data_IF_747987084128
#
_entry.id   IF_747987084128
#
_cell.length_a   1.000
_cell.length_b   1.000
_cell.length_c   1.000
_cell.angle_alpha   90.00
_cell.angle_beta   90.00
_cell.angle_gamma   90.00
#
_symmetry.space_group_name_H-M   'P 1'
#
loop_
_entity.id
_entity.type
_entity.pdbx_description
1 polymer ?
#
# COMPACT_ATOMS: atom_id res chain seq x y z
N UNK A 1 23.22 29.19 39.25
CA UNK A 1 23.93 29.08 38.14
C UNK A 1 22.98 27.97 37.24
N UNK A 2 22.05 28.33 36.74
CA UNK A 2 20.67 27.51 36.05
C UNK A 2 21.29 26.80 34.65
N UNK A 3 21.14 25.41 34.87
CA UNK A 3 21.51 24.18 33.95
C UNK A 3 20.63 24.04 32.91
N UNK A 4 20.92 25.05 31.66
CA UNK A 4 19.77 25.46 30.34
C UNK A 4 19.97 24.11 29.86
N UNK A 5 18.93 22.94 29.34
CA UNK A 5 18.58 21.55 29.36
C UNK A 5 19.15 21.59 26.95
N UNK A 6 20.13 20.44 27.21
CA UNK A 6 20.30 19.65 26.27
C UNK A 6 18.86 18.52 26.27
N UNK A 7 18.24 19.09 25.37
CA UNK A 7 16.82 18.87 24.99
C UNK A 7 15.98 18.38 23.54
N UNK A 8 16.60 18.90 21.95
CA UNK A 8 16.16 18.88 20.83
C UNK A 8 16.74 18.68 20.00
N UNK A 9 17.64 18.16 20.31
CA UNK A 9 19.05 17.38 18.92
C UNK A 9 18.86 16.18 18.35
N UNK A 10 18.31 15.51 19.48
CA UNK A 10 18.22 14.17 18.89
C UNK A 10 16.78 13.16 17.93
N UNK A 11 16.09 14.07 18.10
CA UNK A 11 14.70 14.09 17.68
C UNK A 11 14.90 13.90 15.94
N UNK A 12 15.46 15.09 15.44
CA UNK A 12 15.46 14.69 13.58
C UNK A 12 16.18 13.90 13.12
N UNK A 13 17.49 13.92 13.97
CA UNK A 13 18.56 12.31 12.94
C UNK A 13 17.75 10.96 13.26
N UNK A 14 17.11 10.63 14.33
CA UNK A 14 16.04 9.31 14.10
C UNK A 14 15.29 9.53 12.99
N UNK A 15 14.73 10.70 12.30
CA UNK A 15 13.65 11.11 11.03
C UNK A 15 14.67 10.86 9.64
N UNK A 16 15.61 11.08 9.41
CA UNK A 16 16.21 11.60 8.24
C UNK A 16 17.38 9.98 8.67
N UNK A 17 17.29 9.08 7.49
CA UNK A 17 17.92 7.87 7.44
C UNK A 17 19.78 7.96 7.99
N UNK A 18 20.26 7.54 8.22
CA UNK A 18 21.63 7.82 9.05
C UNK A 18 22.33 7.73 7.42
N UNK A 19 22.25 7.06 6.43
CA UNK A 19 22.62 7.00 4.97
C UNK A 19 22.36 8.51 4.28
N UNK A 20 21.19 9.01 4.82
CA UNK A 20 20.98 10.49 3.96
C UNK A 20 21.92 11.58 5.15
N UNK A 21 21.95 11.42 6.05
CA UNK A 21 22.40 12.80 7.00
C UNK A 21 24.33 12.69 6.66
N UNK A 22 24.79 10.81 6.63
CA UNK A 22 26.00 10.73 6.60
C UNK A 22 26.55 11.26 4.82
N UNK A 23 25.65 12.00 4.05
CA UNK A 23 26.30 12.21 2.79
C UNK A 23 26.04 13.66 2.49
N UNK A 24 25.46 14.14 3.71
CA UNK A 24 25.25 15.68 3.67
C UNK A 24 26.41 16.14 4.54
N UNK A 25 26.53 15.27 5.65
CA UNK A 25 27.65 15.58 6.56
C UNK A 25 29.32 16.24 6.47
N UNK A 26 29.66 15.44 5.58
CA UNK A 26 30.89 15.78 5.47
C UNK A 26 31.51 15.93 3.82
N UNK A 27 30.24 16.18 2.75
CA UNK A 27 30.49 16.57 1.42
C UNK A 27 30.88 18.31 1.10
N UNK A 28 31.64 18.47 0.59
CA UNK A 28 31.95 20.27 0.75
C UNK A 28 31.30 20.61 -0.49
N UNK A 29 30.26 21.37 -0.69
CA UNK A 29 29.52 22.06 -1.50
C UNK A 29 30.59 22.48 -3.13
N UNK A 30 30.49 22.21 -4.05
CA UNK A 30 31.69 22.75 -5.00
C UNK A 30 30.95 23.42 -5.49
N UNK A 31 31.16 25.02 -6.23
CA UNK A 31 30.79 26.00 -7.21
C UNK A 31 30.82 25.26 -8.36
N UNK A 32 30.39 25.00 -8.75
CA UNK A 32 30.22 24.24 -10.66
C UNK A 32 29.89 25.29 -11.99
N UNK A 33 30.75 25.15 -12.99
CA UNK A 33 29.88 26.03 -14.04
C UNK A 33 28.47 25.60 -14.25
N UNK A 34 27.43 26.59 -14.56
CA UNK A 34 26.16 26.18 -14.81
C UNK A 34 25.83 25.52 -16.21
N UNK A 35 27.33 25.55 -17.25
CA UNK A 35 27.05 25.20 -18.17
C UNK A 35 27.72 23.91 -18.29
N UNK A 36 28.06 23.29 -17.18
CA UNK A 36 28.62 21.83 -17.11
C UNK A 36 27.79 20.38 -16.73
N UNK A 37 26.36 21.24 -16.09
CA UNK A 37 25.30 20.77 -15.22
C UNK A 37 24.79 20.67 -16.43
N UNK A 38 24.03 19.58 -16.55
CA UNK A 38 22.72 19.05 -17.66
C UNK A 38 21.97 18.07 -16.65
N UNK A 39 20.60 18.13 -17.01
CA UNK A 39 19.58 17.39 -16.73
C UNK A 39 19.73 16.03 -17.20
N UNK A 40 18.96 15.01 -16.34
CA UNK A 40 18.55 13.88 -16.54
C UNK A 40 17.83 13.88 -17.21
N UNK A 41 17.73 12.94 -19.07
CA UNK A 41 16.59 12.52 -19.62
C UNK A 41 15.17 11.76 -18.76
N UNK A 42 15.95 10.89 -17.84
CA UNK A 42 14.77 10.11 -17.04
C UNK A 42 14.20 10.94 -16.00
N UNK A 43 13.95 12.01 -16.00
CA UNK A 43 13.55 12.59 -14.56
C UNK A 43 11.44 12.35 -15.09
N UNK A 44 11.32 11.88 -13.64
CA UNK A 44 10.03 11.98 -13.92
C UNK A 44 9.09 13.09 -13.91
N UNK A 45 9.51 14.31 -13.46
CA UNK A 45 8.60 15.54 -13.51
C UNK A 45 8.81 15.84 -14.89
N UNK A 46 7.83 16.42 -15.80
CA UNK A 46 7.94 16.84 -17.13
C UNK A 46 7.03 17.87 -16.76
N UNK A 47 6.45 17.98 -16.32
CA UNK A 47 5.31 19.72 -16.30
C UNK A 47 6.06 20.04 -15.10
N UNK A 48 6.63 21.69 -15.84
CA UNK A 48 6.95 22.60 -14.32
C UNK A 48 5.72 23.74 -14.79
N UNK A 49 5.54 24.39 -13.43
CA UNK A 49 4.31 25.12 -13.83
C UNK A 49 5.58 26.53 -13.65
N UNK A 50 5.43 27.43 -15.00
CA UNK A 50 6.09 28.50 -14.82
C UNK A 50 6.21 29.40 -13.94
N UNK A 51 5.03 29.72 -13.57
CA UNK A 51 5.06 30.74 -12.46
C UNK A 51 5.52 30.49 -11.04
N UNK A 52 5.41 29.52 -11.18
CA UNK A 52 5.91 29.03 -9.61
C UNK A 52 7.67 28.80 -9.76
N UNK A 53 8.27 28.67 -11.27
CA UNK A 53 9.69 28.79 -11.90
C UNK A 53 9.92 29.91 -11.39
N UNK A 54 9.43 30.85 -11.58
CA UNK A 54 9.58 32.29 -12.13
C UNK A 54 10.15 32.82 -10.78
N UNK A 55 8.86 32.32 -9.72
CA UNK A 55 9.05 32.95 -8.27
C UNK A 55 10.26 32.34 -7.28
N UNK A 56 10.74 30.93 -7.73
CA UNK A 56 11.84 30.36 -7.49
C UNK A 56 12.88 31.11 -8.26
N UNK A 57 13.06 31.37 -9.26
CA UNK A 57 14.43 32.39 -9.81
C UNK A 57 14.20 33.85 -9.30
N UNK A 58 13.34 34.85 -9.07
CA UNK A 58 13.76 35.51 -8.14
C UNK A 58 14.23 35.26 -6.61
N UNK A 59 13.64 34.44 -6.19
CA UNK A 59 14.67 33.93 -4.78
C UNK A 59 15.67 33.93 -4.84
N UNK A 60 16.49 33.03 -5.90
CA UNK A 60 17.92 32.62 -6.54
C UNK A 60 18.28 33.80 -6.58
N UNK A 61 17.63 34.66 -7.02
CA UNK A 61 18.80 36.26 -7.98
C UNK A 61 19.06 37.20 -6.17
N UNK A 62 17.94 36.98 -5.35
CA UNK A 62 18.12 37.61 -4.22
C UNK A 62 19.34 36.94 -3.47
N UNK A 63 18.50 35.82 -3.02
CA UNK A 63 19.65 34.75 -1.87
C UNK A 63 20.73 34.19 -2.34
N UNK A 64 20.61 33.44 -3.27
CA UNK A 64 21.40 32.19 -3.80
C UNK A 64 20.82 31.25 -3.97
N UNK A 65 21.51 29.76 -4.13
CA UNK A 65 20.82 28.45 -3.90
C UNK A 65 21.32 28.13 -2.11
N UNK A 66 20.40 28.46 -2.05
CA UNK A 66 20.72 27.89 -0.25
C UNK A 66 20.62 26.10 0.03
N UNK A 67 20.21 25.73 -0.58
CA UNK A 67 20.28 24.12 -1.10
C UNK A 67 20.87 23.47 -2.17
N UNK A 68 22.66 22.77 -2.28
CA UNK A 68 23.20 22.77 -2.80
C UNK A 68 22.22 21.60 -4.08
N UNK A 69 22.78 21.57 -5.28
CA UNK A 69 22.30 20.37 -6.23
C UNK A 69 22.97 19.35 -5.80
N UNK A 70 22.69 17.98 -6.64
CA UNK A 70 23.04 16.99 -6.26
C UNK A 70 23.46 16.26 -7.58
N UNK A 71 24.42 16.32 -7.69
CA UNK A 71 25.11 15.89 -9.18
C UNK A 71 26.01 14.46 -9.00
N UNK A 72 25.91 14.07 -10.25
CA UNK A 72 27.36 12.82 -10.30
C UNK A 72 27.92 13.56 -11.48
N UNK A 73 29.51 12.96 -11.31
CA UNK A 73 30.36 13.62 -13.18
C UNK A 73 29.98 12.38 -13.62
N UNK A 74 30.01 12.54 -15.38
CA UNK A 74 30.36 11.59 -15.89
C UNK A 74 31.53 11.28 -16.68
N UNK A 75 31.28 10.53 -17.32
CA UNK A 75 32.97 10.13 -17.92
C UNK A 75 33.42 11.39 -19.08
N UNK A 76 32.17 12.16 -19.23
CA UNK A 76 32.12 13.28 -20.62
C UNK A 76 33.18 14.37 -19.95
N UNK A 77 33.37 14.16 -18.32
CA UNK A 77 33.61 15.19 -17.79
C UNK A 77 32.63 16.22 -17.14
N UNK A 78 31.02 16.49 -18.13
CA UNK A 78 29.93 17.09 -17.62
C UNK A 78 29.49 16.28 -16.39
N UNK A 79 28.43 16.92 -15.62
CA UNK A 79 27.82 17.01 -14.15
C UNK A 79 26.29 16.42 -14.59
N UNK A 80 25.63 15.18 -14.16
CA UNK A 80 24.43 15.24 -14.09
C UNK A 80 24.05 15.00 -13.13
N UNK A 81 22.72 16.15 -12.91
CA UNK A 81 21.48 16.27 -11.78
C UNK A 81 20.88 14.84 -11.87
N UNK A 82 20.70 14.34 -10.03
CA UNK A 82 20.19 13.52 -9.27
C UNK A 82 18.94 14.27 -8.37
N UNK A 83 19.26 15.27 -8.25
CA UNK A 83 18.38 16.27 -7.16
C UNK A 83 18.42 17.88 -7.73
N UNK A 84 17.50 18.22 -7.47
CA UNK A 84 17.42 19.67 -7.28
C UNK A 84 17.28 20.31 -8.78
N UNK A 85 16.75 19.81 -9.83
CA UNK A 85 16.25 20.27 -11.35
C UNK A 85 15.21 21.33 -11.77
N UNK A 86 14.52 21.80 -10.38
CA UNK A 86 13.84 23.35 -10.26
C UNK A 86 15.02 24.40 -10.37
N UNK A 87 15.65 24.08 -9.11
CA UNK A 87 16.59 24.79 -8.59
C UNK A 87 17.67 25.31 -9.69
N UNK A 88 18.03 24.35 -10.90
CA UNK A 88 18.99 24.53 -11.82
C UNK A 88 18.30 25.36 -12.88
N UNK A 89 16.68 25.58 -13.21
CA UNK A 89 16.27 26.01 -14.34
C UNK A 89 15.76 26.74 -13.88
N UNK A 90 15.98 27.50 -12.64
CA UNK A 90 15.55 28.99 -11.48
C UNK A 90 16.83 29.50 -11.85
N UNK A 91 18.07 28.61 -11.72
CA UNK A 91 19.24 29.28 -11.56
C UNK A 91 19.71 29.85 -12.76
N UNK A 92 19.53 28.95 -14.08
CA UNK A 92 19.54 29.66 -15.73
C UNK A 92 18.97 30.72 -15.82
N UNK A 93 17.37 30.47 -15.38
CA UNK A 93 16.56 31.79 -15.49
C UNK A 93 16.76 33.14 -14.67
N UNK A 94 17.75 33.31 -13.69
CA UNK A 94 18.58 34.23 -13.00
C UNK A 94 19.12 34.43 -13.38
N UNK A 95 20.18 33.62 -14.13
CA UNK A 95 21.29 34.05 -14.91
C UNK A 95 22.58 33.82 -14.30
N UNK A 96 22.37 33.15 -12.82
CA UNK A 96 23.94 32.60 -12.24
C UNK A 96 24.61 31.75 -13.60
N UNK A 97 26.02 31.92 -13.44
CA UNK A 97 26.96 31.36 -14.14
C UNK A 97 27.46 30.05 -13.21
N UNK A 98 27.05 29.99 -12.04
CA UNK A 98 27.91 28.81 -10.95
C UNK A 98 26.75 28.46 -9.98
N UNK A 99 26.54 27.06 -10.05
CA UNK A 99 25.89 26.54 -8.93
C UNK A 99 26.27 25.70 -7.61
N UNK A 100 25.83 26.06 -6.36
CA UNK A 100 26.78 24.92 -5.76
C UNK A 100 26.11 23.63 -5.95
N UNK A 101 27.08 22.82 -5.64
CA UNK A 101 26.95 21.69 -5.96
C UNK A 101 27.76 20.28 -5.12
N UNK A 102 26.44 19.15 -4.79
CA UNK A 102 27.42 17.90 -4.32
C UNK A 102 27.51 17.21 -5.27
N UNK A 103 28.82 16.59 -5.30
CA UNK A 103 28.89 15.73 -6.47
C UNK A 103 29.44 14.26 -5.51
N UNK A 104 28.30 13.09 -6.01
CA UNK A 104 28.06 11.90 -5.40
C UNK A 104 29.14 10.80 -6.84
N UNK A 105 29.42 10.08 -5.99
CA UNK A 105 30.45 8.97 -6.81
C UNK A 105 29.13 8.15 -7.07
N UNK A 106 28.41 7.77 -8.39
CA UNK A 106 27.07 6.84 -8.65
C UNK A 106 27.25 6.35 -10.06
N UNK A 107 27.23 5.42 -10.10
CA UNK A 107 26.72 4.45 -11.09
C UNK A 107 25.42 4.80 -11.89
N UNK A 108 24.73 4.86 -13.06
CA UNK A 108 23.90 5.07 -13.85
C UNK A 108 22.37 4.30 -13.10
N UNK A 109 22.61 2.80 -12.09
CA UNK A 109 21.83 2.39 -11.32
C UNK A 109 21.24 2.80 -10.06
N UNK A 110 22.63 3.36 -9.49
CA UNK A 110 22.30 4.09 -8.05
C UNK A 110 22.70 5.34 -8.25
N UNK A 111 22.07 6.64 -9.65
CA UNK A 111 22.10 7.65 -9.71
C UNK A 111 20.25 7.60 -9.73
N UNK A 112 19.73 6.96 -10.50
CA UNK A 112 18.38 6.44 -10.62
C UNK A 112 17.37 6.19 -9.50
N UNK A 113 18.13 4.99 -8.79
CA UNK A 113 17.21 4.84 -7.09
C UNK A 113 17.66 6.08 -6.29
N UNK A 114 18.78 7.13 -6.36
CA UNK A 114 18.55 8.21 -5.38
C UNK A 114 17.48 9.45 -5.89
N UNK A 115 17.73 9.61 -7.10
CA UNK A 115 16.42 10.18 -7.90
C UNK A 115 14.91 9.87 -7.43
N UNK A 116 14.94 8.49 -7.64
CA UNK A 116 13.66 7.48 -7.11
C UNK A 116 12.97 7.99 -5.50
N UNK A 117 13.95 7.82 -4.93
CA UNK A 117 13.98 7.58 -3.29
C UNK A 117 14.11 9.84 -2.94
N UNK A 118 14.28 10.49 -3.59
CA UNK A 118 13.97 11.90 -3.23
C UNK A 118 12.67 12.22 -3.86
N UNK A 119 12.23 11.76 -5.10
CA UNK A 119 11.04 12.05 -5.19
C UNK A 119 9.95 11.57 -4.43
N UNK A 120 10.22 10.22 -4.09
CA UNK A 120 9.17 9.51 -2.75
C UNK A 120 9.04 10.15 -1.54
N UNK A 121 9.86 10.92 -0.95
CA UNK A 121 9.94 12.04 0.21
C UNK A 121 8.98 13.41 0.01
N UNK A 122 8.92 13.12 -1.49
CA UNK A 122 7.91 14.70 -1.49
C UNK A 122 6.72 14.68 -0.45
N UNK A 123 6.27 15.72 -0.06
CA UNK A 123 4.99 15.81 0.55
C UNK A 123 3.43 15.64 0.09
N UNK A 124 3.99 16.24 -1.57
CA UNK A 124 2.99 16.45 -2.16
C UNK A 124 2.40 14.83 -2.98
N UNK A 125 2.86 13.90 -2.84
CA UNK A 125 2.55 12.41 -3.62
C UNK A 125 1.23 11.95 -3.41
N UNK A 126 0.55 11.43 -4.01
CA UNK A 126 -0.74 10.93 -3.73
C UNK A 126 -0.24 9.42 -3.49
N UNK A 127 -1.19 8.34 -2.98
CA UNK A 127 -0.92 7.52 -1.93
C UNK A 127 -0.92 6.17 -3.25
N UNK A 128 -1.18 6.66 -4.57
CA UNK A 128 -0.66 5.54 -5.57
C UNK A 128 -0.04 5.35 -6.18
N UNK A 129 0.74 7.22 -6.26
CA UNK A 129 2.20 7.49 -7.08
C UNK A 129 3.35 6.95 -5.88
N UNK A 130 2.96 6.74 -4.52
CA UNK A 130 3.62 6.75 -3.59
C UNK A 130 3.61 5.17 -3.56
N UNK A 131 2.78 4.32 -3.70
CA UNK A 131 3.15 2.79 -3.90
C UNK A 131 3.42 2.34 -5.34
N UNK A 132 3.73 2.98 -6.24
CA UNK A 132 4.00 2.65 -7.29
C UNK A 132 5.00 2.60 -7.52
N UNK A 133 5.88 4.20 -6.26
CA UNK A 133 7.27 4.34 -6.68
C UNK A 133 7.93 2.83 -5.41
N UNK A 134 6.87 2.73 -4.37
CA UNK A 134 7.88 1.76 -3.95
C UNK A 134 7.67 0.37 -4.44
N UNK A 135 6.81 0.15 -5.09
CA UNK A 135 7.01 -1.29 -6.20
C UNK A 135 8.04 -1.23 -7.38
N UNK A 136 7.89 0.35 -7.77
CA UNK A 136 9.53 -0.07 -8.81
C UNK A 136 10.94 0.45 -7.79
N UNK A 137 11.05 0.59 -6.51
CA UNK A 137 12.19 0.58 -6.05
C UNK A 137 12.38 -1.42 -5.37
N UNK A 138 11.09 -1.95 -5.17
CA UNK A 138 11.08 -3.20 -4.96
C UNK A 138 11.46 -4.04 -5.79
N UNK A 139 11.15 -3.67 -7.21
CA UNK A 139 11.21 -4.65 -8.45
C UNK A 139 12.42 -4.61 -9.25
N UNK A 140 12.77 -3.20 -9.73
CA UNK A 140 13.88 -2.88 -10.38
C UNK A 140 15.27 -2.96 -9.52
N UNK A 141 15.04 -2.58 -8.43
CA UNK A 141 16.74 -2.58 -7.48
C UNK A 141 16.47 -3.57 -6.54
N UNK A 142 15.78 -4.49 -6.55
CA UNK A 142 15.86 -6.10 -5.68
C UNK A 142 15.26 -5.48 -4.32
N UNK A 143 14.89 -4.65 -3.98
CA UNK A 143 14.79 -3.63 -2.26
C UNK A 143 13.72 -4.90 -1.64
N UNK A 144 14.10 -5.13 -0.42
CA UNK A 144 12.61 -5.72 0.35
C UNK A 144 12.09 -4.74 1.23
N UNK A 145 10.62 -5.03 1.27
CA UNK A 145 9.77 -3.96 1.85
C UNK A 145 10.19 -3.26 3.12
N UNK A 146 11.18 -3.88 4.10
CA UNK A 146 12.12 -3.12 5.07
C UNK A 146 13.61 -2.16 4.57
N UNK A 147 14.48 -2.67 3.61
CA UNK A 147 15.00 -1.70 2.88
C UNK A 147 14.51 -0.77 2.25
N UNK A 148 13.58 -0.77 1.70
CA UNK A 148 12.33 0.14 0.90
C UNK A 148 12.19 1.38 2.15
N UNK A 149 11.28 0.90 3.16
CA UNK A 149 11.16 1.91 4.13
C UNK A 149 11.97 2.32 5.09
N UNK A 150 13.42 1.50 5.24
CA UNK A 150 14.64 2.77 5.68
C UNK A 150 15.05 3.65 4.97
N UNK A 151 15.00 3.49 3.65
CA UNK A 151 15.60 4.30 2.54
C UNK A 151 14.73 5.28 2.61
N UNK A 152 13.21 4.92 2.07
CA UNK A 152 12.28 6.23 2.10
C UNK A 152 12.19 7.05 3.47
N UNK A 153 12.92 7.07 4.67
CA UNK A 153 12.01 6.66 6.09
C UNK A 153 10.76 6.72 6.90
N UNK A 154 10.44 5.88 6.04
CA UNK A 154 9.03 5.38 6.57
C UNK A 154 8.99 4.00 7.01
N UNK A 155 7.95 3.46 8.01
CA UNK A 155 7.92 2.22 8.32
C UNK A 155 7.42 1.28 7.49
N UNK A 156 7.85 0.17 7.97
CA UNK A 156 7.37 -1.20 7.00
C UNK A 156 6.30 -1.32 6.82
N UNK A 157 5.34 -1.24 8.02
CA UNK A 157 3.96 -0.65 7.84
C UNK A 157 3.14 -0.57 7.03
N UNK A 158 3.64 0.97 6.75
CA UNK A 158 3.55 2.31 6.20
C UNK A 158 3.96 1.85 4.75
N UNK A 159 5.10 1.17 4.23
CA UNK A 159 5.21 0.98 2.92
C UNK A 159 4.43 -0.52 2.20
N UNK A 160 3.73 -1.47 3.30
CA UNK A 160 2.90 -2.62 3.10
C UNK A 160 1.68 -2.25 2.90
N UNK A 161 0.96 -1.05 3.71
CA UNK A 161 -0.16 -0.96 3.37
C UNK A 161 -0.06 0.08 2.01
N UNK A 162 0.89 0.76 2.10
CA UNK A 162 0.65 1.39 0.54
C UNK A 162 0.54 0.60 -0.56
N UNK A 163 1.46 -0.42 -0.79
CA UNK A 163 1.30 -1.39 -1.70
C UNK A 163 0.01 -1.98 -1.97
N UNK A 164 -0.75 -2.85 -0.63
CA UNK A 164 -1.76 -3.07 -0.91
C UNK A 164 -3.32 -2.15 -1.57
N UNK A 165 -2.74 -1.23 -1.84
CA UNK A 165 -3.93 0.19 -2.45
C UNK A 165 -3.37 -0.50 -3.84
N UNK A 166 -2.20 -0.55 -4.59
CA UNK A 166 -2.31 -1.48 -5.85
C UNK A 166 -3.17 -2.55 -6.26
N UNK A 167 -4.02 -2.93 -5.27
CA UNK A 167 -4.76 -4.25 -5.17
C UNK A 167 -6.13 -3.71 -5.90
N UNK A 168 -6.74 -2.11 -5.49
CA UNK A 168 -7.99 -1.52 -5.85
C UNK A 168 -8.55 -1.73 -7.19
N UNK A 169 -9.73 -1.99 -7.74
CA UNK A 169 -10.06 -1.97 -8.45
C UNK A 169 -9.84 0.03 -9.22
N UNK A 170 -9.89 -0.18 -10.75
CA UNK A 170 -9.61 0.82 -11.02
C UNK A 170 -10.36 2.24 -10.94
N UNK A 171 -11.74 1.82 -10.89
CA UNK A 171 -12.42 3.16 -10.56
C UNK A 171 -12.16 3.63 -9.20
N UNK A 172 -12.07 3.12 -8.21
CA UNK A 172 -11.46 3.15 -6.78
C UNK A 172 -10.02 3.82 -6.73
N UNK A 173 -9.32 3.26 -7.27
CA UNK A 173 -8.10 4.03 -7.45
C UNK A 173 -8.22 5.62 -8.52
N UNK A 174 -8.80 5.42 -9.09
CA UNK A 174 -9.16 6.84 -9.56
C UNK A 174 -9.87 8.04 -8.92
N UNK A 175 -10.58 7.22 -7.93
CA UNK A 175 -11.26 7.96 -7.13
C UNK A 175 -10.43 8.39 -5.17
N UNK A 176 -9.35 7.55 -5.18
CA UNK A 176 -8.07 7.98 -4.54
C UNK A 176 -6.90 9.15 -4.92
N UNK A 177 -6.91 9.04 -6.07
CA UNK A 177 -5.65 9.87 -6.58
C UNK A 177 -6.41 11.20 -6.99
N UNK A 178 -7.81 11.71 -6.88
CA UNK A 178 -8.29 12.44 -6.93
C UNK A 178 -8.65 13.05 -5.98
N UNK A 179 -8.39 12.42 -4.76
CA UNK A 179 -8.51 12.70 -3.54
C UNK A 179 -9.89 12.89 -3.09
N UNK A 180 -10.84 12.15 -3.53
CA UNK A 180 -12.45 12.08 -3.12
C UNK A 180 -12.43 10.91 -1.92
N UNK A 181 -10.88 10.21 -1.88
CA UNK A 181 -11.43 9.06 -0.92
C UNK A 181 -9.96 8.91 -0.09
N UNK A 182 -9.70 8.98 1.23
CA UNK A 182 -8.45 8.99 1.89
C UNK A 182 -8.22 7.28 2.06
N UNK A 183 -6.60 7.12 2.15
CA UNK A 183 -5.91 6.28 1.90
C UNK A 183 -6.70 4.97 3.19
N UNK A 184 -7.04 5.78 4.34
CA UNK A 184 -8.12 5.35 5.15
C UNK A 184 -8.89 4.71 4.83
N UNK A 185 -10.21 4.82 3.87
CA UNK A 185 -11.55 4.68 3.23
C UNK A 185 -11.18 3.39 2.64
N UNK A 186 -10.12 3.81 1.69
CA UNK A 186 -9.34 2.54 0.71
C UNK A 186 -8.60 1.35 1.01
N UNK A 187 -8.24 1.55 2.12
CA UNK A 187 -7.69 0.37 2.55
C UNK A 187 -8.78 -0.49 3.82
N UNK A 188 -10.29 -0.01 4.17
CA UNK A 188 -11.27 -0.49 4.24
C UNK A 188 -11.80 -1.07 3.76
N UNK A 189 -11.57 -1.03 2.06
CA UNK A 189 -12.46 -1.39 0.90
C UNK A 189 -11.48 -2.80 0.56
N UNK A 190 -10.41 -2.74 0.89
CA UNK A 190 -9.44 -3.70 0.09
C UNK A 190 -10.13 -5.66 0.22
N UNK A 191 -10.70 -6.01 1.37
CA UNK A 191 -10.88 -6.82 1.29
C UNK A 191 -12.05 -7.34 0.75
N UNK A 192 -12.88 -6.37 0.17
CA UNK A 192 -13.87 -6.35 -0.59
C UNK A 192 -13.85 -7.21 -2.09
N UNK A 193 -14.17 -8.14 -2.73
CA UNK A 193 -14.66 -8.32 -4.40
C UNK A 193 -14.25 -6.73 -5.36
N UNK A 194 -13.93 -7.11 -6.14
CA UNK A 194 -13.74 -5.45 -7.15
C UNK A 194 -15.17 -5.31 -7.36
N UNK A 195 -16.18 -5.57 -8.00
CA UNK A 195 -17.56 -4.81 -8.10
C UNK A 195 -18.35 -4.27 -6.62
N UNK A 196 -17.90 -5.02 -5.67
CA UNK A 196 -18.48 -4.50 -4.07
C UNK A 196 -17.68 -3.23 -3.85
N UNK A 197 -16.14 -3.36 -4.53
CA UNK A 197 -15.41 -1.84 -3.84
C UNK A 197 -15.66 -0.88 -4.08
N UNK A 198 -16.42 -1.00 -5.79
CA UNK A 198 -16.68 0.31 -6.32
C UNK A 198 -18.43 0.98 -5.67
N UNK A 199 -18.95 -0.15 -5.54
CA UNK A 199 -20.71 -0.07 -4.79
C UNK A 199 -20.46 0.44 -3.60
N UNK A 200 -18.92 0.05 -2.65
CA UNK A 200 -19.32 0.58 -1.33
C UNK A 200 -18.54 1.77 -1.52
N UNK A 201 -17.35 2.08 -2.09
CA UNK A 201 -16.72 3.07 -2.51
C UNK A 201 -17.45 4.70 -2.78
N UNK A 202 -18.72 4.37 -3.80
CA UNK A 202 -19.89 5.04 -4.15
C UNK A 202 -20.93 5.58 -2.76
N UNK A 203 -21.36 4.26 -1.71
CA UNK A 203 -21.87 4.59 -0.28
C UNK A 203 -21.17 5.52 0.63
N UNK A 204 -19.63 5.32 0.40
CA UNK A 204 -18.73 5.86 1.00
C UNK A 204 -19.00 7.53 0.84
N UNK A 205 -18.45 7.77 -0.13
CA UNK A 205 -18.86 9.08 -0.78
C UNK A 205 -20.36 10.14 -0.78
N UNK A 206 -21.07 9.40 -0.95
CA UNK A 206 -22.91 9.88 -0.75
C UNK A 206 -23.06 10.07 0.66
N UNK A 207 -22.32 9.30 1.33
CA UNK A 207 -22.74 9.02 3.08
C UNK A 207 -21.90 9.82 3.69
N UNK A 208 -21.16 10.27 3.19
CA UNK A 208 -19.69 11.04 3.92
C UNK A 208 -19.19 9.52 5.44
N UNK A 209 -19.53 8.34 4.81
CA UNK A 209 -18.50 7.92 5.80
C UNK A 209 -17.11 7.85 6.44
N UNK A 210 -17.14 7.97 7.70
CA UNK A 210 -15.78 7.89 8.41
C UNK A 210 -15.17 6.47 8.18
N UNK A 211 -13.57 6.62 8.08
CA UNK A 211 -13.07 5.05 7.93
C UNK A 211 -13.73 3.93 8.76
N UNK A 212 -13.84 4.36 10.25
CA UNK A 212 -14.37 3.33 10.95
C UNK A 212 -16.32 2.71 10.51
N UNK A 213 -16.64 3.31 9.84
CA UNK A 213 -18.19 3.26 9.20
C UNK A 213 -17.95 2.36 7.89
N UNK A 214 -17.01 3.17 7.19
CA UNK A 214 -16.77 2.40 6.04
C UNK A 214 -16.04 0.64 6.18
N UNK A 215 -14.92 0.34 7.49
CA UNK A 215 -14.67 -0.77 7.79
C UNK A 215 -16.11 -1.76 8.26
N UNK A 216 -16.59 -1.07 9.01
CA UNK A 216 -18.02 -2.09 9.57
C UNK A 216 -18.75 -2.70 8.49
N UNK A 217 -19.30 -1.12 6.95
CA UNK A 217 -19.48 -1.91 5.68
C UNK A 217 -19.09 -2.59 4.78
N UNK A 218 -18.01 -2.47 5.11
CA UNK A 218 -16.92 -3.63 4.50
C UNK A 218 -17.70 -5.25 5.03
N UNK A 219 -17.28 -4.72 6.45
CA UNK A 219 -17.89 -6.25 7.40
C UNK A 219 -18.56 -6.67 6.80
N UNK A 220 -20.33 -5.93 6.94
CA UNK A 220 -21.38 -5.93 6.53
C UNK A 220 -21.37 -6.81 5.11
N UNK A 221 -20.46 -6.20 4.24
CA UNK A 221 -20.99 -6.92 2.77
C UNK A 221 -20.23 -8.25 2.60
N UNK A 222 -18.99 -8.62 3.29
CA UNK A 222 -18.50 -9.84 3.44
C UNK A 222 -19.21 -10.94 4.35
N UNK A 223 -19.67 -10.24 4.79
CA UNK A 223 -20.75 -11.72 5.62
C UNK A 223 -22.24 -11.69 5.33
N UNK A 224 -22.64 -10.53 4.13
CA UNK A 224 -23.46 -10.79 3.67
C UNK A 224 -23.52 -11.96 1.91
N UNK A 225 -22.45 -11.32 1.72
CA UNK A 225 -21.75 -12.70 0.66
C UNK A 225 -21.15 -14.07 1.50
N UNK A 226 -21.85 -14.75 1.37
CA UNK A 226 -21.49 -16.55 1.70
C UNK A 226 -20.87 -16.71 0.65
N UNK A 227 -19.52 -17.27 0.30
CA UNK A 227 -19.18 -18.32 -0.88
C UNK A 227 -19.96 -19.24 0.01
N UNK A 228 -20.94 -19.85 -1.01
CA UNK A 228 -21.38 -20.73 -0.87
C UNK A 228 -19.99 -21.33 -1.90
N UNK A 229 -19.68 -22.76 -0.88
CA UNK A 229 -19.20 -23.43 -1.38
C UNK A 229 -19.86 -24.28 -3.14
N UNK A 230 -19.10 -23.72 -3.97
CA UNK A 230 -20.08 -24.29 -5.26
C UNK A 230 -19.85 -25.86 -4.76
N UNK A 231 -21.49 -26.30 -4.98
CA UNK A 231 -21.29 -27.47 -4.42
C UNK A 231 -21.02 -27.83 -6.30
N UNK A 232 -19.87 -29.05 -5.66
CA UNK A 232 -19.77 -29.83 -7.00
C UNK A 232 -20.68 -30.19 -7.12
N UNK A 233 -21.28 -30.54 -8.90
CA UNK A 233 -22.29 -30.88 -9.05
C UNK A 233 -22.67 -32.42 -9.21
N UNK A 234 -21.15 -32.88 -8.85
CA UNK A 234 -20.94 -34.66 -8.89
C UNK A 234 -20.61 -34.71 -7.44
N UNK A 235 -21.08 -34.15 -6.59
CA UNK A 235 -21.08 -35.03 -5.02
C UNK A 235 -22.09 -35.33 -5.30
N UNK A 236 -22.55 -36.31 -5.05
CA UNK A 236 -23.97 -37.40 -4.64
C UNK A 236 -23.87 -36.95 -3.05
N UNK A 237 -24.22 -36.55 -2.28
CA UNK A 237 -24.63 -36.49 -0.87
C UNK A 237 -24.62 -37.39 -0.45
N UNK A 238 -24.01 -38.06 0.62
CA UNK A 238 -24.33 -39.65 0.60
C UNK A 238 -24.87 -39.28 1.62
N UNK A 239 -24.84 -38.58 2.65
CA UNK A 239 -25.57 -37.89 3.69
C UNK A 239 -26.95 -37.33 3.76
N UNK A 240 -27.47 -36.94 2.57
CA UNK A 240 -29.03 -36.74 2.33
C UNK A 240 -29.78 -38.07 1.91
N UNK A 241 -28.82 -39.02 1.09
CA UNK A 241 -29.47 -40.01 0.62
C UNK A 241 -29.21 -41.19 1.30
N UNK A 242 -28.59 -41.16 2.45
CA UNK A 242 -28.68 -42.15 4.18
C UNK A 242 -29.90 -41.61 4.46
N UNK A 243 -29.89 -40.24 4.74
CA UNK A 243 -30.95 -39.72 5.84
C UNK A 243 -32.24 -40.55 5.38
N UNK A 244 -32.24 -39.86 3.83
CA UNK A 244 -33.85 -40.40 2.68
C UNK A 244 -34.08 -41.51 3.01
N UNK A 245 -32.96 -42.78 2.30
CA UNK A 245 -33.40 -44.04 2.76
C UNK A 245 -33.60 -44.93 3.91
N UNK A 246 -33.15 -43.89 5.49
CA UNK A 246 -33.31 -44.66 6.67
C UNK A 246 -34.78 -43.65 6.90
N UNK A 247 -35.18 -42.29 6.60
CA UNK A 247 -36.14 -42.06 7.21
C UNK A 247 -37.10 -42.69 6.31
N UNK A 248 -37.57 -43.59 5.01
CA UNK A 248 -38.49 -44.12 4.27
C UNK A 248 -38.56 -45.76 5.07
N UNK A 249 -37.61 -46.40 5.23
CA UNK A 249 -37.64 -47.40 6.04
C UNK A 249 -37.70 -47.57 7.88
N UNK A 250 -37.94 -46.12 8.03
CA UNK A 250 -38.41 -46.17 9.53
C UNK A 250 -39.39 -45.30 9.48
N UNK A 251 -40.23 -45.10 8.42
CA UNK A 251 -41.54 -44.26 8.41
C UNK A 251 -41.63 -42.82 9.17
N UNK A 252 -40.60 -42.45 9.40
CA UNK A 252 -40.14 -40.76 10.23
C UNK A 252 -39.20 -39.77 9.47
N UNK A 253 -39.29 -39.09 9.98
CA UNK A 253 -38.29 -37.84 9.49
C UNK A 253 -36.66 -38.26 9.74
N UNK A 254 -35.77 -38.08 9.17
CA UNK A 254 -34.55 -38.16 9.49
C UNK A 254 -33.22 -37.16 9.17
N UNK A 255 -32.62 -36.90 9.78
CA UNK A 255 -31.42 -36.00 9.89
C UNK A 255 -30.40 -36.35 9.84
N UNK A 256 -29.32 -36.65 8.58
CA UNK A 256 -27.87 -36.76 9.09
C UNK A 256 -26.91 -35.19 8.92
N UNK A 257 -26.43 -35.09 10.41
CA UNK A 257 -25.50 -34.13 9.60
C UNK A 257 -23.83 -34.36 10.27
N UNK A 258 -23.27 -34.32 9.16
CA UNK A 258 -22.09 -34.83 9.30
C UNK A 258 -21.33 -33.46 9.70
N UNK A 259 -20.11 -34.42 10.72
CA UNK A 259 -19.40 -33.08 11.12
C UNK A 259 -17.91 -33.95 10.72
N UNK A 260 -16.80 -33.01 11.21
CA UNK A 260 -15.22 -33.52 10.78
C UNK A 260 -14.57 -34.81 11.37
N UNK A 261 -14.96 -34.66 12.72
CA UNK A 261 -14.97 -35.72 13.66
C UNK A 261 -15.76 -36.62 13.96
N UNK A 262 -17.19 -36.01 14.38
CA UNK A 262 -18.45 -36.85 14.35
C UNK A 262 -19.30 -36.42 13.94
N UNK A 263 -20.38 -37.33 13.82
CA UNK A 263 -21.64 -37.18 12.90
C UNK A 263 -22.64 -37.37 14.05
N UNK A 264 -23.72 -36.78 13.80
CA UNK A 264 -24.94 -37.04 14.35
C UNK A 264 -25.94 -37.33 13.67
N UNK A 265 -27.26 -38.19 13.94
CA UNK A 265 -28.13 -38.43 13.33
C UNK A 265 -29.22 -37.98 14.04
N UNK A 266 -30.72 -37.43 13.89
CA UNK A 266 -31.24 -36.81 14.12
C UNK A 266 -32.98 -37.78 13.89
N UNK A 267 -33.07 -38.58 14.67
CA UNK A 267 -34.59 -39.22 14.10
C UNK A 267 -36.06 -38.39 15.16
N UNK A 268 -37.00 -38.16 14.19
CA UNK A 268 -37.95 -37.43 14.89
C UNK A 268 -38.53 -38.73 15.40
N UNK A 269 -39.74 -38.33 16.62
CA UNK A 269 -40.95 -39.49 17.08
C UNK A 269 -41.87 -38.76 17.70
N UNK A 270 -43.08 -39.41 17.38
CA UNK A 270 -44.16 -38.62 17.69
C UNK A 270 -45.28 -39.49 19.14
N UNK A 271 -44.93 -38.68 19.88
CA UNK A 271 -45.11 -38.83 21.52
C UNK A 271 -44.27 -40.63 22.05
N UNK A 272 -44.94 -40.49 23.37
CA UNK A 272 -44.37 -41.57 24.29
C UNK A 272 -44.26 -43.30 23.76
N UNK A 273 -45.64 -43.52 23.00
CA UNK A 273 -45.05 -44.82 22.27
C UNK A 273 -44.59 -45.05 21.47
N UNK A 274 -44.47 -44.26 20.18
CA UNK A 274 -43.70 -44.22 18.99
C UNK A 274 -42.13 -44.21 19.76
N UNK A 275 -41.62 -43.01 20.76
CA UNK A 275 -40.07 -43.33 21.06
C UNK A 275 -39.93 -44.77 21.67
N UNK A 276 -40.61 -45.01 22.20
CA UNK A 276 -40.30 -46.60 22.88
C UNK A 276 -40.15 -47.67 21.74
N UNK A 277 -41.18 -47.79 21.19
CA UNK A 277 -41.07 -48.39 19.44
C UNK A 277 -39.70 -48.18 18.76
N UNK A 278 -39.09 -46.89 18.76
CA UNK A 278 -38.68 -46.44 18.25
C UNK A 278 -36.93 -46.92 18.74
N UNK A 279 -37.01 -47.06 19.97
CA UNK A 279 -36.01 -47.84 20.96
C UNK A 279 -35.80 -49.09 20.79
N UNK A 280 -36.87 -49.89 20.93
CA UNK A 280 -36.58 -51.28 21.27
C UNK A 280 -36.56 -51.43 19.39
N UNK A 281 -37.00 -50.74 18.57
CA UNK A 281 -36.09 -50.94 17.04
C UNK A 281 -34.73 -50.71 16.97
N UNK A 282 -33.98 -49.91 17.48
CA UNK A 282 -32.33 -49.65 18.11
C UNK A 282 -31.69 -50.62 18.47
N UNK A 283 -32.83 -51.05 19.59
CA UNK A 283 -31.76 -52.25 20.54
C UNK A 283 -31.92 -53.64 19.69
N UNK A 284 -32.71 -53.77 18.76
CA UNK A 284 -32.66 -54.68 17.92
C UNK A 284 -31.23 -54.69 16.97
N UNK A 285 -30.76 -53.59 16.91
CA UNK A 285 -29.29 -53.60 16.32
C UNK A 285 -28.28 -54.31 16.86
N UNK A 286 -28.08 -55.48 16.24
CA UNK A 286 -27.08 -56.37 16.98
C UNK A 286 -25.55 -55.48 16.82
N UNK A 287 -25.17 -55.05 17.63
CA UNK A 287 -23.30 -54.79 17.41
C UNK A 287 -22.72 -56.02 16.68
N UNK A 288 -22.63 -55.32 15.62
CA UNK A 288 -21.10 -56.90 14.95
C UNK A 288 -19.96 -56.22 15.65
#
# INVERSE_FOLDING_TARGET
>A
MANISKGLGKGLGALMGDDMMALHEEKTSLMLPISQVESCAAQPRKLFDPDALADLADSIRQHGIIQPLTVRKLQSGYYQIIAGERRWRAARMAGLTQVPAVVIEADDRKAMELAMIENLQREDLNPIEEAEGYKVLMEQYNMTQEETAKRVGKSRPAVANALRLLNLCEPVRAMLEDGRLSGGHARALLPLPAKQQETAAAAVLKSELSVRQTELLAKKLMAETPEKPAKDPLSVNYAEEAARELGERLGRGCRIVSGRKKGRIELEYYGTDDLNDLLDALHAIKKK
#
